data_IF_913322610383
#
_entry.id   IF_913322610383
#
_cell.length_a   1.000
_cell.length_b   1.000
_cell.length_c   1.000
_cell.angle_alpha   90.00
_cell.angle_beta   90.00
_cell.angle_gamma   90.00
#
_symmetry.space_group_name_H-M   'P 1'
#
loop_
_entity.id
_entity.type
_entity.pdbx_description
1 polymer ?
#
# COMPACT_ATOMS: atom_id res chain seq x y z
N UNK A 1 -3.43 2.54 7.17
CA UNK A 1 -3.07 2.52 8.11
C UNK A 1 -2.24 1.25 8.83
N UNK A 2 -1.07 1.43 9.82
CA UNK A 2 0.03 0.21 10.28
C UNK A 2 -0.13 0.52 11.64
N UNK A 3 -0.40 -0.57 12.77
CA UNK A 3 -0.05 -0.83 14.70
C UNK A 3 1.24 -0.81 14.22
N UNK A 4 1.46 0.40 15.33
CA UNK A 4 2.73 0.54 15.94
C UNK A 4 3.35 0.28 16.79
N UNK A 5 2.89 -0.90 18.14
CA UNK A 5 3.75 -1.67 18.66
C UNK A 5 3.83 -3.26 17.76
N UNK A 6 4.49 -3.26 17.34
CA UNK A 6 5.00 -4.49 16.11
C UNK A 6 6.54 -4.56 16.18
N UNK A 7 7.20 -5.46 16.11
CA UNK A 7 8.48 -5.85 16.39
C UNK A 7 9.40 -5.55 14.63
N UNK A 8 8.68 -5.82 13.48
CA UNK A 8 9.20 -5.38 12.05
C UNK A 8 7.82 -4.94 11.37
N UNK A 9 8.34 -4.03 10.87
CA UNK A 9 7.58 -3.17 9.45
C UNK A 9 7.47 -3.89 8.34
N UNK A 10 6.44 -4.29 7.64
CA UNK A 10 6.25 -4.52 6.43
C UNK A 10 7.57 -4.51 5.40
N UNK A 11 8.09 -6.09 5.02
CA UNK A 11 9.09 -5.67 4.01
C UNK A 11 9.25 -4.56 2.55
N UNK A 12 7.72 -4.61 2.52
CA UNK A 12 6.97 -3.66 0.94
C UNK A 12 7.89 -1.99 1.74
N UNK A 13 7.47 -1.38 2.55
CA UNK A 13 7.86 -0.41 2.86
C UNK A 13 9.22 -0.45 3.58
N UNK A 14 10.13 -1.26 4.36
CA UNK A 14 11.34 -0.86 5.02
C UNK A 14 12.24 -1.41 4.18
N UNK A 15 12.38 -1.57 2.64
CA UNK A 15 13.14 -2.00 1.60
C UNK A 15 13.49 -0.76 0.73
N UNK A 16 13.51 -0.23 0.88
CA UNK A 16 14.13 1.36 0.32
C UNK A 16 15.60 1.57 0.38
N UNK A 17 16.12 1.54 -0.88
CA UNK A 17 17.75 1.36 -1.41
C UNK A 17 17.64 2.13 -2.11
N UNK A 18 19.07 2.81 -2.44
CA UNK A 18 19.32 3.55 -3.64
C UNK A 18 19.09 2.85 -4.64
N UNK A 19 18.84 2.19 -5.24
CA UNK A 19 18.33 0.95 -6.27
C UNK A 19 17.30 1.40 -6.47
N UNK A 20 16.91 1.28 -7.50
CA UNK A 20 15.04 1.76 -8.04
C UNK A 20 14.70 0.19 -8.25
N UNK A 21 13.54 0.16 -7.84
CA UNK A 21 12.41 -1.15 -8.14
C UNK A 21 10.93 -0.86 -7.89
N UNK A 22 10.19 -1.72 -8.45
CA UNK A 22 8.56 -1.75 -8.12
C UNK A 22 8.70 -2.51 -6.84
N UNK A 23 9.49 -3.69 -6.00
CA UNK A 23 9.33 -3.93 -5.19
C UNK A 23 9.63 -3.21 -3.69
N UNK A 24 9.82 -2.21 -3.99
CA UNK A 24 9.67 -1.61 -2.90
C UNK A 24 8.13 -0.51 -2.90
N UNK A 25 7.87 0.15 -2.23
CA UNK A 25 6.68 1.26 -2.13
C UNK A 25 7.38 2.49 -2.54
N UNK A 26 8.00 2.80 -2.07
CA UNK A 26 9.01 3.84 -2.14
C UNK A 26 9.17 4.49 -3.63
N UNK A 27 9.33 3.41 -4.06
CA UNK A 27 10.44 3.91 -5.33
C UNK A 27 9.15 3.68 -6.30
N UNK A 28 7.60 2.60 -6.45
CA UNK A 28 6.93 2.36 -6.66
C UNK A 28 5.88 4.11 -6.46
N UNK A 29 5.78 4.52 -5.86
CA UNK A 29 4.77 5.79 -5.46
C UNK A 29 5.50 6.98 -5.99
N UNK A 30 6.97 6.98 -6.26
CA UNK A 30 7.90 7.89 -7.05
C UNK A 30 7.21 7.73 -8.57
N UNK A 31 7.48 6.51 -9.17
CA UNK A 31 7.38 6.32 -10.68
C UNK A 31 5.85 6.70 -10.73
N UNK A 32 5.02 5.99 -9.70
CA UNK A 32 3.39 6.49 -10.04
C UNK A 32 3.34 8.00 -10.19
N UNK A 33 3.91 9.06 -9.22
CA UNK A 33 4.10 10.02 -9.34
C UNK A 33 4.25 10.94 -10.52
N UNK A 34 5.65 10.42 -11.26
CA UNK A 34 6.01 11.33 -12.45
C UNK A 34 5.47 10.63 -13.55
N UNK A 35 5.02 9.72 -13.81
CA UNK A 35 3.91 9.78 -14.85
C UNK A 35 2.84 10.11 -14.78
N UNK A 36 2.42 10.22 -13.72
CA UNK A 36 1.03 10.66 -13.73
C UNK A 36 1.19 11.95 -13.86
N UNK A 37 1.86 12.97 -13.21
CA UNK A 37 2.07 14.41 -13.50
C UNK A 37 2.32 14.57 -15.25
N UNK A 38 3.09 13.98 -15.91
CA UNK A 38 3.63 13.77 -17.39
C UNK A 38 2.23 13.57 -18.04
N UNK A 39 1.57 12.89 -17.44
CA UNK A 39 -0.23 12.40 -18.38
C UNK A 39 -1.13 12.80 -17.49
N UNK A 40 -1.15 13.91 -16.85
CA UNK A 40 -1.59 14.20 -15.65
C UNK A 40 -3.79 14.20 -15.71
N UNK A 41 -3.63 14.75 -17.29
CA UNK A 41 -5.47 14.74 -17.89
C UNK A 41 -6.09 13.30 -17.67
N UNK A 42 -5.50 12.46 -18.39
CA UNK A 42 -6.12 10.91 -18.45
C UNK A 42 -5.39 10.24 -16.96
N UNK A 43 -4.65 10.68 -16.39
CA UNK A 43 -4.11 9.74 -14.97
C UNK A 43 -4.60 10.02 -13.33
N UNK A 44 -4.90 11.03 -13.99
CA UNK A 44 -6.16 12.06 -12.39
C UNK A 44 -6.80 10.86 -11.54
N UNK A 45 -8.00 10.53 -13.11
CA UNK A 45 -8.70 9.19 -12.24
C UNK A 45 -8.32 8.28 -11.42
N UNK A 46 -7.29 7.33 -12.13
CA UNK A 46 -6.36 6.17 -11.76
C UNK A 46 -6.19 7.29 -10.24
N UNK A 47 -5.15 7.75 -10.01
CA UNK A 47 -4.71 8.55 -8.64
C UNK A 47 -6.33 8.78 -7.73
N UNK A 48 -6.81 9.43 -7.99
CA UNK A 48 -8.82 9.42 -7.15
C UNK A 48 -8.76 7.56 -6.78
N UNK A 49 -9.01 6.66 -7.97
CA UNK A 49 -9.72 5.57 -7.43
C UNK A 49 -8.95 4.76 -6.57
N UNK A 50 -7.36 5.02 -7.03
CA UNK A 50 -6.01 4.34 -6.32
C UNK A 50 -6.56 5.05 -4.52
N UNK A 51 -6.30 6.23 -4.11
CA UNK A 51 -6.83 6.69 -3.32
C UNK A 51 -7.61 6.29 -2.30
N UNK A 52 -8.86 5.83 -2.99
CA UNK A 52 -10.54 5.57 -2.57
C UNK A 52 -10.64 4.06 -1.68
N UNK A 53 -9.31 2.93 -2.93
CA UNK A 53 -9.32 1.77 -2.52
C UNK A 53 -8.36 1.24 -1.73
N UNK A 54 -7.30 1.99 -1.51
CA UNK A 54 -6.22 1.67 -0.05
C UNK A 54 -6.59 2.74 0.88
N UNK A 55 -7.65 3.39 0.80
CA UNK A 55 -8.34 4.43 2.17
C UNK A 55 -9.12 3.01 2.59
N UNK A 56 -10.50 2.67 1.53
CA UNK A 56 -11.89 1.80 2.49
C UNK A 56 -11.45 0.39 2.40
N UNK A 57 -10.26 -0.31 2.03
CA UNK A 57 -9.73 -1.61 2.07
C UNK A 57 -8.95 -1.24 3.46
N UNK A 58 -7.63 -0.68 3.40
CA UNK A 58 -6.98 -0.23 4.33
C UNK A 58 -7.89 -0.56 5.70
N UNK A 59 -9.05 0.70 5.90
CA UNK A 59 -10.02 0.69 7.23
C UNK A 59 -10.43 -0.64 7.04
N UNK A 60 -11.51 -1.35 6.41
CA UNK A 60 -11.91 -2.49 6.05
C UNK A 60 -10.95 -3.70 7.04
N UNK A 61 -9.60 -3.96 6.63
CA UNK A 61 -8.70 -4.91 7.20
C UNK A 61 -8.51 -4.09 8.91
N UNK A 62 -8.58 -2.95 9.03
CA UNK A 62 -8.16 -2.41 10.68
C UNK A 62 -9.21 -2.80 11.39
N UNK A 63 -10.85 -2.72 10.78
CA UNK A 63 -11.76 -2.69 11.78
C UNK A 63 -12.00 -4.46 11.57
N UNK A 64 -11.52 -5.28 11.09
CA UNK A 64 -11.66 -6.46 10.89
C UNK A 64 -10.61 -7.19 12.40
N UNK A 65 -9.25 -6.53 12.37
CA UNK A 65 -8.56 -6.49 12.93
C UNK A 65 -8.24 -6.14 14.60
N UNK A 66 -9.38 -4.89 14.37
CA UNK A 66 -9.68 -4.24 15.70
C UNK A 66 -10.35 -5.17 16.59
N UNK A 67 -11.57 -5.81 15.87
CA UNK A 67 -12.38 -6.35 16.26
C UNK A 67 -11.31 -8.34 17.05
N UNK A 68 -10.84 -8.89 16.25
CA UNK A 68 -9.54 -9.50 16.37
C UNK A 68 -8.75 -9.73 18.05
N UNK A 69 -8.40 -7.98 17.87
CA UNK A 69 -7.39 -8.18 19.25
C UNK A 69 -8.47 -7.30 20.08
N UNK A 70 -9.50 -7.36 20.00
CA UNK A 70 -10.69 -6.47 21.06
C UNK A 70 -10.83 -8.52 21.97
N UNK A 71 -10.87 -9.23 21.34
CA UNK A 71 -11.32 -10.37 21.79
C UNK A 71 -9.96 -11.03 22.45
N UNK A 72 -8.95 -10.97 22.09
CA UNK A 72 -7.63 -11.23 22.09
C UNK A 72 -7.09 -10.89 23.54
N UNK A 73 -6.64 -11.42 24.90
CA UNK A 73 -6.30 -11.16 25.87
C UNK A 73 -4.64 -11.50 25.93
N UNK A 74 -4.23 -12.50 25.11
CA UNK A 74 -2.60 -12.92 25.55
C UNK A 74 -1.87 -11.42 24.51
N UNK A 75 -0.80 -10.98 25.72
CA UNK A 75 -0.34 -10.13 25.02
C UNK A 75 0.42 -10.64 24.09
N UNK A 76 1.37 -11.74 23.92
CA UNK A 76 1.94 -12.10 22.54
C UNK A 76 1.25 -12.54 21.39
N UNK A 77 -0.07 -13.06 21.27
CA UNK A 77 -1.18 -12.72 20.53
C UNK A 77 -1.30 -12.02 20.05
N UNK A 78 -1.86 -10.89 20.70
CA UNK A 78 -1.99 -9.49 20.48
C UNK A 78 -1.19 -8.82 19.67
N UNK A 79 0.33 -9.20 19.50
CA UNK A 79 1.62 -8.88 18.85
C UNK A 79 1.45 -9.20 17.56
N UNK A 80 1.77 -10.86 17.51
CA UNK A 80 1.40 -11.59 16.62
C UNK A 80 0.16 -10.93 15.48
N UNK A 81 -1.14 -10.65 16.03
CA UNK A 81 -1.96 -10.12 15.11
C UNK A 81 -1.99 -8.94 14.58
N UNK A 82 -1.14 -7.36 15.09
CA UNK A 82 -1.26 -6.62 14.96
C UNK A 82 0.04 -6.68 13.64
N UNK A 83 0.73 -7.40 13.43
CA UNK A 83 2.41 -7.92 12.27
C UNK A 83 1.47 -8.60 11.23
N UNK A 84 0.72 -9.29 11.80
CA UNK A 84 -0.49 -10.04 10.93
C UNK A 84 -1.29 -8.88 9.68
N UNK A 85 -1.67 -8.32 10.63
CA UNK A 85 -2.37 -6.91 9.79
C UNK A 85 -1.55 -6.25 9.31
N UNK A 86 -0.52 -5.91 9.46
CA UNK A 86 0.30 -4.89 9.12
C UNK A 86 1.02 -5.46 7.98
N UNK A 87 0.86 -6.77 8.01
CA UNK A 87 1.43 -7.85 6.35
C UNK A 87 0.09 -7.72 5.53
N UNK A 88 -0.70 -7.75 5.91
CA UNK A 88 -1.77 -8.12 5.05
C UNK A 88 -2.24 -6.68 4.22
N UNK A 89 -2.37 -5.69 5.10
CA UNK A 89 -2.63 -4.45 4.98
C UNK A 89 -1.48 -3.76 3.79
N UNK A 90 -0.02 -3.96 4.05
CA UNK A 90 1.04 -3.74 3.39
C UNK A 90 0.91 -5.16 1.89
N UNK A 91 0.26 -5.96 2.03
CA UNK A 91 0.36 -6.96 0.42
C UNK A 91 -1.44 -6.42 -0.63
N UNK A 92 -2.07 -5.82 0.18
CA UNK A 92 -3.00 -4.82 -0.09
C UNK A 92 -2.47 -4.18 -0.93
N UNK A 93 -2.15 -2.89 0.01
CA UNK A 93 -1.48 -1.75 -0.74
C UNK A 93 -0.24 -2.23 -1.98
N UNK A 94 0.53 -3.23 -1.85
CA UNK A 94 1.52 -3.57 -3.02
C UNK A 94 0.74 -3.92 -4.16
N UNK A 95 -0.18 -4.46 -3.93
CA UNK A 95 -1.56 -4.86 -5.41
C UNK A 95 -1.99 -3.72 -5.73
N UNK A 96 -2.28 -2.88 -5.13
CA UNK A 96 -3.13 -1.58 -5.84
C UNK A 96 -2.10 -0.38 -6.50
N UNK A 97 -1.09 -0.68 -5.54
CA UNK A 97 0.11 0.47 -5.91
C UNK A 97 0.85 0.00 -7.55
N UNK A 98 0.92 -1.66 -7.50
CA UNK A 98 1.03 -2.06 -8.76
C UNK A 98 0.31 -2.11 -9.96
N UNK A 99 -1.17 -2.24 -9.79
CA UNK A 99 -2.37 -2.17 -10.75
C UNK A 99 -2.41 -0.28 -11.06
N UNK A 100 -2.51 0.53 -10.17
CA UNK A 100 -2.52 1.90 -10.36
C UNK A 100 -0.87 2.39 -10.97
N UNK A 101 0.41 2.00 -11.10
CA UNK A 101 1.59 1.82 -11.79
C UNK A 101 1.51 1.38 -13.26
N UNK A 102 1.13 0.37 -13.83
CA UNK A 102 0.56 -0.38 -14.71
C UNK A 102 -0.57 0.67 -15.70
N UNK A 103 -1.36 1.15 -14.67
CA UNK A 103 -2.75 2.27 -15.65
C UNK A 103 -2.01 3.69 -15.97
N UNK A 104 -0.88 4.45 -15.02
CA UNK A 104 -0.36 5.62 -15.32
C UNK A 104 0.60 5.52 -16.21
N UNK A 105 1.16 4.04 -16.78
CA UNK A 105 2.40 3.50 -17.28
C UNK A 105 1.54 3.54 -18.71
N UNK A 106 0.22 2.98 -18.83
CA UNK A 106 -0.34 2.45 -20.00
C UNK A 106 -0.62 3.93 -20.56
N UNK A 107 -1.60 4.71 -19.63
CA UNK A 107 -1.70 6.48 -20.07
C UNK A 107 -0.21 7.17 -20.63
N UNK A 108 0.58 7.31 -20.09
CA UNK A 108 1.87 7.64 -20.38
C UNK A 108 2.14 7.57 -21.92
N UNK A 109 2.52 6.19 -22.07
CA UNK A 109 3.72 5.69 -23.07
C UNK A 109 2.34 5.49 -24.50
N UNK A 110 1.14 5.03 -24.03
CA UNK A 110 -0.06 5.44 -25.14
C UNK A 110 0.31 6.97 -25.85
N UNK A 111 0.76 8.11 -25.55
CA UNK A 111 0.49 8.95 -26.30
C UNK A 111 1.80 9.28 -26.78
N UNK A 112 3.13 8.36 -26.57
CA UNK A 112 4.45 8.86 -27.28
C UNK A 112 4.59 8.18 -28.46
#
# INVERSE_FOLDING_TARGET
>A
PFYANVSATPEYLANTTAEVSTGSFYWSSRMIAAMADASYSTSVFHIERYRLAVEAQGHALLNRYDEKLRREADGVKRAALRERANREIADMLKRETADTLGKVLFELSGRM
#
